data_IF_734764492894
#
_entry.id   IF_734764492894
#
_cell.length_a   1.000
_cell.length_b   1.000
_cell.length_c   1.000
_cell.angle_alpha   90.00
_cell.angle_beta   90.00
_cell.angle_gamma   90.00
#
_symmetry.space_group_name_H-M   'P 1'
#
loop_
_entity.id
_entity.type
_entity.pdbx_description
1 polymer ?
#
# COMPACT_ATOMS: atom_id res chain seq x y z
N UNK A 1 -6.85 14.07 12.59
CA UNK A 1 -5.89 14.27 11.40
C UNK A 1 -6.46 12.47 10.66
N UNK A 2 -7.85 12.48 10.14
CA UNK A 2 -8.11 11.13 9.16
C UNK A 2 -6.86 11.09 7.95
N UNK A 3 -6.48 9.96 7.44
CA UNK A 3 -6.01 9.78 6.40
C UNK A 3 -6.98 8.62 5.02
N UNK A 4 -6.06 9.15 4.23
CA UNK A 4 -6.98 8.48 3.12
C UNK A 4 -6.26 7.69 2.64
N UNK A 5 -6.49 6.52 2.32
CA UNK A 5 -5.89 5.41 2.14
C UNK A 5 -6.45 3.98 0.64
N UNK A 6 -5.79 4.30 -0.01
CA UNK A 6 -5.89 3.35 -1.53
C UNK A 6 -5.35 2.07 -1.87
N UNK A 7 -5.78 0.98 -1.91
CA UNK A 7 -5.39 -0.09 -1.75
C UNK A 7 -5.79 -0.99 -3.27
N UNK A 8 -4.66 -1.60 -3.89
CA UNK A 8 -4.70 -2.22 -4.85
C UNK A 8 -4.18 -3.88 -4.55
N UNK A 9 -5.61 -4.76 -5.05
CA UNK A 9 -5.44 -6.04 -4.97
C UNK A 9 -5.18 -6.44 -6.48
N UNK A 10 -3.65 -6.55 -6.42
CA UNK A 10 -2.07 -7.03 -7.81
C UNK A 10 -2.69 -7.59 -8.22
N UNK A 11 -2.97 -7.60 -9.36
CA UNK A 11 -3.30 -8.50 -11.06
C UNK A 11 -1.91 -9.02 -11.67
N UNK A 12 -0.48 -8.75 -11.02
CA UNK A 12 0.49 -9.22 -11.49
C UNK A 12 1.68 -7.56 -12.00
N UNK A 13 2.93 -8.04 -12.62
CA UNK A 13 3.93 -7.96 -12.19
C UNK A 13 4.77 -6.59 -11.81
N UNK A 14 3.79 -5.46 -11.72
CA UNK A 14 4.59 -3.89 -12.17
C UNK A 14 4.40 -3.28 -10.85
N UNK A 15 4.77 -3.49 -9.70
CA UNK A 15 4.48 -3.79 -8.34
C UNK A 15 5.53 -1.97 -7.92
N UNK A 16 6.87 -2.19 -8.94
CA UNK A 16 7.89 -1.53 -8.84
C UNK A 16 7.00 0.56 -9.87
N UNK A 17 7.34 -0.29 -10.36
CA UNK A 17 6.28 0.72 -11.24
C UNK A 17 4.95 2.12 -10.63
N UNK A 18 4.22 0.19 -10.09
CA UNK A 18 3.17 1.62 -9.22
C UNK A 18 3.36 1.61 -8.09
N UNK A 19 4.43 1.51 -7.17
CA UNK A 19 5.07 2.20 -5.79
C UNK A 19 5.78 3.47 -6.34
N UNK A 20 6.48 3.71 -7.21
CA UNK A 20 7.30 4.38 -7.83
C UNK A 20 6.06 5.76 -8.42
N UNK A 21 5.29 5.28 -8.98
CA UNK A 21 3.87 5.88 -9.22
C UNK A 21 3.07 6.62 -8.08
N UNK A 22 2.70 5.87 -7.19
CA UNK A 22 2.43 6.30 -5.85
C UNK A 22 2.93 7.22 -5.36
N UNK A 23 4.59 7.34 -4.92
CA UNK A 23 5.62 7.77 -4.04
C UNK A 23 5.40 9.47 -5.14
N UNK A 24 5.56 9.49 -6.51
CA UNK A 24 5.57 10.58 -7.33
C UNK A 24 3.75 11.24 -7.19
N UNK A 25 2.89 10.73 -7.06
CA UNK A 25 1.46 10.86 -6.65
C UNK A 25 1.24 12.24 -5.25
N UNK A 26 2.75 11.72 -4.08
CA UNK A 26 2.12 12.81 -3.41
C UNK A 26 1.63 11.62 -1.69
N UNK A 27 1.99 10.29 -2.33
CA UNK A 27 1.60 9.05 -0.85
C UNK A 27 2.66 9.77 0.30
N UNK A 28 2.24 9.47 1.14
CA UNK A 28 3.04 9.69 2.79
C UNK A 28 3.63 8.53 3.15
N UNK A 29 3.24 7.55 2.38
CA UNK A 29 3.57 5.85 2.59
C UNK A 29 3.00 5.13 2.05
N UNK A 30 4.14 4.19 1.22
CA UNK A 30 3.45 2.86 0.61
C UNK A 30 3.91 1.60 1.29
N UNK A 31 2.92 0.70 1.31
CA UNK A 31 3.26 -0.58 1.85
C UNK A 31 2.91 -1.69 1.17
N UNK A 32 3.38 -2.68 1.31
CA UNK A 32 3.52 -4.01 0.66
C UNK A 32 2.85 -4.78 1.28
N UNK A 33 2.41 -5.85 1.04
CA UNK A 33 1.64 -6.77 1.95
C UNK A 33 1.82 -8.29 1.31
N UNK A 34 2.83 -8.93 1.68
CA UNK A 34 3.26 -10.33 1.30
C UNK A 34 1.89 -11.34 0.80
N UNK A 35 1.86 -12.75 0.30
CA UNK A 35 0.85 -13.88 0.20
C UNK A 35 1.68 -14.49 1.47
N UNK A 36 0.58 -14.47 2.31
CA UNK A 36 1.14 -15.11 3.56
C UNK A 36 1.15 -16.25 3.81
N UNK A 37 1.28 -17.08 2.71
CA UNK A 37 1.26 -18.65 2.53
C UNK A 37 2.49 -19.16 1.44
N UNK A 38 3.11 -18.39 1.02
CA UNK A 38 3.98 -18.61 0.19
C UNK A 38 5.16 -18.98 0.66
N UNK A 39 6.24 -19.87 0.39
CA UNK A 39 7.54 -21.24 0.95
C UNK A 39 8.75 -19.42 0.53
N UNK A 40 9.31 -19.01 1.44
CA UNK A 40 10.50 -18.04 1.02
C UNK A 40 11.19 -18.69 0.72
N UNK A 41 11.38 -19.01 -1.02
CA UNK A 41 12.51 -18.76 -1.01
C UNK A 41 13.82 -18.10 -1.39
N UNK A 42 14.69 -18.53 -0.15
CA UNK A 42 15.87 -18.01 0.01
C UNK A 42 16.70 -17.48 -1.25
N UNK A 43 16.88 -15.89 -1.58
CA UNK A 43 17.48 -16.05 -2.59
C UNK A 43 19.14 -15.68 -2.90
N UNK A 44 19.93 -16.34 -4.03
CA UNK A 44 21.22 -16.24 -3.95
C UNK A 44 21.93 -15.06 -2.91
N UNK A 45 23.04 -15.48 -2.50
CA UNK A 45 24.14 -13.88 -1.86
C UNK A 45 23.52 -12.90 -2.87
N UNK A 46 23.58 -11.45 -2.89
CA UNK A 46 23.30 -10.51 -3.08
C UNK A 46 21.99 -10.09 -4.00
N UNK A 47 20.97 -10.78 -4.03
CA UNK A 47 19.51 -10.75 -4.72
C UNK A 47 18.45 -10.76 -3.68
N UNK A 48 17.62 -9.57 -3.81
CA UNK A 48 16.55 -9.15 -3.44
C UNK A 48 15.48 -10.20 -3.70
N UNK A 49 15.01 -10.50 -2.07
CA UNK A 49 14.21 -11.95 -2.11
C UNK A 49 12.53 -11.29 -3.18
N UNK A 50 12.31 -11.95 -3.80
CA UNK A 50 10.78 -11.13 -4.75
C UNK A 50 9.52 -11.90 -3.80
N UNK A 51 9.31 -11.13 -2.50
CA UNK A 51 8.29 -11.72 -2.19
C UNK A 51 6.95 -11.43 -3.17
N UNK A 52 5.95 -12.15 -3.25
CA UNK A 52 5.36 -12.52 -4.18
C UNK A 52 3.93 -11.26 -3.31
N UNK A 53 3.72 -9.98 -3.49
CA UNK A 53 2.82 -8.94 -2.98
C UNK A 53 1.46 -9.07 -3.39
N UNK A 54 0.75 -9.72 -2.68
CA UNK A 54 -0.58 -9.46 -3.03
C UNK A 54 -1.56 -8.48 -2.52
N UNK A 55 -0.80 -7.14 -2.08
CA UNK A 55 -1.58 -6.21 -2.02
C UNK A 55 -0.64 -5.04 -1.40
N UNK A 56 -0.78 -3.97 -2.36
CA UNK A 56 -0.27 -2.76 -2.12
C UNK A 56 -1.19 -1.52 -1.60
N UNK A 57 -1.21 -0.70 -0.69
CA UNK A 57 -1.38 0.01 -0.46
C UNK A 57 -0.64 1.81 -0.20
N UNK A 58 -1.42 2.69 -0.22
CA UNK A 58 -0.54 4.09 -0.29
C UNK A 58 -1.31 5.01 0.69
N UNK A 59 -0.85 5.96 1.63
CA UNK A 59 -1.64 6.74 2.82
C UNK A 59 -1.50 7.77 2.18
N UNK A 60 -2.51 8.54 2.13
CA UNK A 60 -2.35 9.84 1.80
C UNK A 60 -2.77 10.86 2.66
N UNK A 61 -2.69 12.41 2.39
CA UNK A 61 -3.58 13.11 3.50
C UNK A 61 -4.92 13.03 3.28
N UNK A 62 -5.85 12.96 4.18
CA UNK A 62 -6.87 13.36 3.93
C UNK A 62 -8.18 14.87 3.04
N UNK A 63 -7.39 15.55 2.99
CA UNK A 63 -7.90 16.81 1.86
C UNK A 63 -7.55 16.65 0.63
N UNK A 64 -6.46 15.32 0.09
CA UNK A 64 -6.53 15.31 -0.74
C UNK A 64 -7.53 15.34 -1.88
N UNK A 65 -7.97 15.54 -3.49
CA UNK A 65 -8.90 15.21 -3.72
C UNK A 65 -8.45 14.19 -4.80
N UNK A 66 -9.49 13.02 -4.72
CA UNK A 66 -9.71 11.81 -5.04
C UNK A 66 -8.98 11.94 -6.70
N UNK A 67 -10.41 12.79 -6.96
CA UNK A 67 -10.20 12.35 -8.76
C UNK A 67 -8.82 12.99 -9.10
N UNK A 68 -8.16 14.08 -8.38
CA UNK A 68 -7.00 14.96 -9.28
C UNK A 68 -5.86 13.53 -8.68
N UNK A 69 -5.93 13.16 -7.31
CA UNK A 69 -4.81 11.97 -6.85
C UNK A 69 -5.13 10.56 -8.08
N UNK A 70 -6.14 10.46 -8.43
CA UNK A 70 -6.43 9.06 -9.16
C UNK A 70 -5.91 9.67 -10.69
N UNK A 71 -6.17 10.75 -11.30
CA UNK A 71 -5.94 11.20 -12.73
C UNK A 71 -4.36 11.56 -12.60
N UNK A 72 -3.34 11.91 -12.30
CA UNK A 72 -2.63 11.44 -12.12
C UNK A 72 -1.70 10.38 -12.05
N UNK A 73 -2.17 9.28 -10.84
CA UNK A 73 -1.43 8.25 -11.09
C UNK A 73 -1.52 7.23 -12.34
N UNK A 74 -2.93 7.59 -12.59
CA UNK A 74 -3.08 6.96 -14.18
C UNK A 74 -1.87 7.89 -15.24
N UNK A 75 -2.39 8.65 -15.15
CA UNK A 75 -0.95 9.56 -16.01
C UNK A 75 0.44 9.10 -15.83
N UNK A 76 1.06 8.64 -14.50
CA UNK A 76 2.19 8.16 -14.54
C UNK A 76 2.11 6.66 -14.37
N UNK A 77 1.31 6.43 -14.30
CA UNK A 77 1.51 4.64 -14.76
C UNK A 77 1.36 4.59 -16.41
N UNK A 78 1.17 5.85 -17.19
CA UNK A 78 0.79 6.11 -18.89
C UNK A 78 -0.56 4.55 -19.22
N UNK A 79 -1.25 4.50 -17.98
CA UNK A 79 -2.40 3.83 -18.21
C UNK A 79 -4.13 4.20 -18.93
N UNK A 80 -5.17 3.49 -19.28
CA UNK A 80 -5.88 4.12 -19.84
C UNK A 80 -7.04 3.96 -18.83
N UNK A 81 -7.01 3.11 -18.27
CA UNK A 81 -7.74 2.77 -16.60
C UNK A 81 -6.66 2.16 -15.33
N UNK A 82 -6.83 2.55 -14.28
CA UNK A 82 -6.42 2.28 -12.68
C UNK A 82 -6.61 0.60 -13.24
N UNK A 83 -6.07 -0.07 -12.13
CA UNK A 83 -6.10 -1.36 -11.42
C UNK A 83 -7.22 -1.46 -10.88
N UNK A 84 -7.91 -2.50 -10.41
CA UNK A 84 -9.28 -2.72 -9.42
C UNK A 84 -8.65 -2.26 -8.21
N UNK A 85 -9.20 -1.04 -7.16
CA UNK A 85 -8.42 -0.47 -6.63
C UNK A 85 -9.92 0.23 -5.42
N UNK A 86 -9.53 0.07 -4.60
CA UNK A 86 -10.62 0.59 -3.30
C UNK A 86 -9.77 2.06 -2.48
N UNK A 87 -11.01 2.95 -1.93
CA UNK A 87 -10.22 4.04 -1.65
C UNK A 87 -11.47 3.79 -0.10
N UNK A 88 -10.18 4.24 0.75
CA UNK A 88 -10.95 4.34 1.89
C UNK A 88 -10.23 5.22 2.95
N UNK A 89 -11.48 6.06 3.76
CA UNK A 89 -10.70 6.95 4.77
C UNK A 89 -10.34 6.37 6.60
N UNK A 90 -9.66 6.94 6.35
CA UNK A 90 -8.97 5.91 7.73
C UNK A 90 -9.16 6.80 9.09
N UNK A 91 -10.24 7.06 9.66
CA UNK A 91 -10.66 8.09 11.16
C UNK A 91 -8.97 7.70 11.79
N UNK A 92 -8.78 8.96 12.09
CA UNK A 92 -7.43 9.32 12.76
C UNK A 92 -7.92 8.43 14.37
N UNK A 93 -6.81 7.61 14.67
CA UNK A 93 -6.68 6.23 15.76
C UNK A 93 -5.63 6.91 16.45
N UNK A 94 -5.65 6.93 17.55
CA UNK A 94 -4.34 6.99 18.60
C UNK A 94 -3.71 5.53 18.75
N UNK A 95 -2.86 5.06 17.65
CA UNK A 95 -2.17 4.05 17.65
C UNK A 95 -1.62 3.40 19.06
N UNK A 96 -1.04 4.41 19.76
CA UNK A 96 -0.11 4.38 20.89
C UNK A 96 -0.96 4.01 22.35
N UNK A 97 -1.84 3.85 22.14
CA UNK A 97 -3.50 3.28 23.60
C UNK A 97 -3.47 1.73 22.66
N UNK A 98 -4.06 1.67 21.82
CA UNK A 98 -4.39 0.35 21.39
C UNK A 98 -3.66 -0.93 21.91
N UNK A 99 -2.25 -0.86 21.43
CA UNK A 99 -1.15 -1.40 21.51
C UNK A 99 -1.09 -2.05 23.04
N UNK A 100 -1.73 -1.49 24.35
CA UNK A 100 -1.52 -1.53 25.42
C UNK A 100 -2.93 -2.73 25.85
N UNK A 101 -3.83 -2.29 25.65
CA UNK A 101 -5.16 -2.99 25.57
C UNK A 101 -5.00 -4.13 25.06
N UNK A 102 -4.54 -4.61 23.84
CA UNK A 102 -4.71 -5.74 23.34
C UNK A 102 -3.17 -6.77 23.63
N UNK A 103 -2.47 -6.21 24.45
CA UNK A 103 -1.04 -6.96 24.95
C UNK A 103 -1.44 -7.98 26.09
N UNK A 104 -2.43 -8.85 25.80
CA UNK A 104 -2.69 -9.90 26.87
C UNK A 104 -1.40 -10.86 27.51
N UNK A 105 -1.06 -10.85 28.41
CA UNK A 105 0.01 -11.66 28.89
C UNK A 105 -0.51 -12.79 28.32
N UNK A 106 0.29 -13.49 27.97
CA UNK A 106 0.73 -15.23 27.42
C UNK A 106 0.83 -15.84 28.79
N UNK A 107 0.23 -16.62 29.54
CA UNK A 107 0.33 -17.08 30.82
C UNK A 107 0.21 -18.72 30.78
#
# INVERSE_FOLDING_TARGET
MPWLRLVFEPAAPDRERLETALQATGALAVSLQGAGSEPILEPAPGETPLWSCTRISALFDAQVDIGSMLGRLRAELHADALPPHGVEMIADRVWEREWIEAAKPLH
#
